data_IF_612985302425
#
_entry.id   IF_612985302425
#
_cell.length_a   1.000
_cell.length_b   1.000
_cell.length_c   1.000
_cell.angle_alpha   90.00
_cell.angle_beta   90.00
_cell.angle_gamma   90.00
#
_symmetry.space_group_name_H-M   'P 1'
#
loop_
_entity.id
_entity.type
_entity.pdbx_description
1 polymer ?
#
# COMPACT_ATOMS: atom_id res chain seq x y z
N UNK A 1 15.28 -44.65 3.47
CA UNK A 1 14.07 -43.98 3.35
C UNK A 1 14.31 -42.52 3.08
N UNK A 2 14.78 -41.59 2.29
CA UNK A 2 15.36 -40.21 1.72
C UNK A 2 14.08 -39.73 2.41
N UNK A 3 14.29 -38.46 2.98
CA UNK A 3 13.21 -37.63 3.31
C UNK A 3 13.60 -36.68 2.62
N UNK A 4 12.45 -36.18 1.53
CA UNK A 4 12.09 -35.22 0.76
C UNK A 4 12.18 -34.06 1.19
N UNK A 5 13.37 -33.22 1.38
CA UNK A 5 13.85 -32.09 1.70
C UNK A 5 12.74 -31.19 0.54
N UNK A 6 11.34 -30.83 1.25
CA UNK A 6 11.21 -29.89 0.63
C UNK A 6 11.42 -28.40 0.47
N UNK A 7 12.22 -28.50 -0.63
CA UNK A 7 13.26 -26.91 -0.40
C UNK A 7 11.68 -26.01 -1.38
N UNK A 8 11.95 -25.38 0.38
CA UNK A 8 11.77 -24.22 0.24
C UNK A 8 12.07 -22.54 -0.78
N UNK A 9 11.80 -22.64 -1.53
CA UNK A 9 12.61 -20.99 -2.59
C UNK A 9 12.93 -20.01 -2.05
N UNK A 10 12.30 -20.16 -0.76
CA UNK A 10 11.61 -18.33 -0.16
C UNK A 10 13.18 -18.13 0.49
N UNK A 11 13.96 -18.96 0.74
CA UNK A 11 15.28 -18.73 1.51
C UNK A 11 16.24 -18.36 -0.16
N UNK A 12 15.80 -17.68 -1.12
CA UNK A 12 16.28 -16.69 -1.92
C UNK A 12 17.25 -15.44 -1.33
N UNK A 13 18.05 -15.36 -1.93
CA UNK A 13 18.62 -14.24 -2.06
C UNK A 13 17.70 -12.61 -1.71
N UNK A 14 18.25 -12.00 -0.49
CA UNK A 14 16.96 -10.91 -0.23
C UNK A 14 16.89 -9.42 -1.06
N UNK A 15 17.65 -10.24 -2.03
CA UNK A 15 17.63 -9.40 -3.50
C UNK A 15 16.76 -10.35 -5.04
N UNK A 16 15.71 -10.36 -5.12
CA UNK A 16 14.61 -11.31 -5.99
C UNK A 16 15.10 -10.42 -7.65
N UNK A 17 14.90 -10.74 -8.59
CA UNK A 17 14.60 -9.90 -10.01
C UNK A 17 13.60 -8.55 -9.91
N UNK A 18 13.98 -7.68 -10.17
CA UNK A 18 12.40 -6.95 -10.19
C UNK A 18 11.55 -7.12 -11.26
N UNK A 19 11.80 -8.35 -12.16
CA UNK A 19 10.42 -8.89 -13.13
C UNK A 19 9.70 -9.22 -12.37
N UNK A 20 10.40 -10.57 -11.21
CA UNK A 20 9.66 -11.69 -10.74
C UNK A 20 8.79 -10.79 -9.96
N UNK A 21 9.28 -9.79 -8.83
CA UNK A 21 8.35 -8.87 -8.19
C UNK A 21 7.15 -7.99 -8.59
N UNK A 22 7.42 -7.55 -9.71
CA UNK A 22 6.36 -6.55 -10.88
C UNK A 22 5.39 -7.95 -11.03
N UNK A 23 6.15 -8.96 -11.25
CA UNK A 23 4.78 -10.14 -12.08
C UNK A 23 3.29 -10.62 -10.77
N UNK A 24 4.77 -10.46 -9.26
CA UNK A 24 3.96 -11.01 -8.30
C UNK A 24 3.10 -9.80 -7.61
N UNK A 25 3.51 -8.58 -8.05
CA UNK A 25 2.76 -7.47 -7.62
C UNK A 25 1.60 -7.31 -8.30
N UNK A 26 1.36 -7.45 -9.57
CA UNK A 26 0.35 -7.86 -10.43
C UNK A 26 -0.44 -8.38 -10.18
N UNK A 27 -0.07 -9.35 -9.19
CA UNK A 27 -1.39 -10.40 -9.11
C UNK A 27 -2.41 -9.89 -8.53
N UNK A 28 -3.73 -10.09 -8.46
CA UNK A 28 -4.72 -9.00 -7.67
C UNK A 28 -4.34 -9.82 -5.94
N UNK A 29 -4.89 -8.87 -5.17
CA UNK A 29 -4.21 -9.20 -3.80
C UNK A 29 -6.12 -10.15 -3.47
N UNK A 30 -5.69 -11.21 -2.59
CA UNK A 30 -6.44 -12.47 -2.26
C UNK A 30 -7.76 -11.78 -1.61
N UNK A 31 -8.96 -12.61 -1.98
CA UNK A 31 -9.92 -11.69 -1.65
C UNK A 31 -10.29 -11.89 -0.10
N UNK A 32 -9.49 -12.44 0.87
CA UNK A 32 -9.49 -12.38 2.35
C UNK A 32 -9.27 -11.36 2.97
N UNK A 33 -8.22 -10.71 2.27
CA UNK A 33 -7.48 -9.33 2.58
C UNK A 33 -8.27 -7.82 2.43
N UNK A 34 -9.39 -8.51 0.98
CA UNK A 34 -10.29 -7.05 0.84
C UNK A 34 -11.51 -6.94 1.80
N UNK A 35 -11.60 -6.08 2.46
CA UNK A 35 -12.63 -5.18 3.07
C UNK A 35 -13.93 -4.53 2.41
N UNK A 36 -14.72 -4.34 2.94
CA UNK A 36 -15.49 -3.00 1.62
C UNK A 36 -16.00 -1.97 3.17
N UNK A 37 -15.46 -0.87 2.70
CA UNK A 37 -15.96 0.18 3.69
C UNK A 37 -16.88 0.63 2.71
N UNK A 38 -18.09 1.71 3.95
CA UNK A 38 -19.15 2.33 3.51
C UNK A 38 -18.19 3.89 3.29
N UNK A 39 -18.72 4.21 2.12
CA UNK A 39 -18.13 5.81 1.72
C UNK A 39 -19.50 6.58 1.99
N UNK A 40 -18.86 7.70 2.08
CA UNK A 40 -19.89 8.81 2.60
C UNK A 40 -19.89 10.18 1.85
N UNK A 41 -20.70 11.04 1.46
CA UNK A 41 -20.66 12.22 0.59
C UNK A 41 -21.78 13.24 1.62
N UNK A 42 -21.50 14.67 2.02
CA UNK A 42 -22.55 15.47 2.49
C UNK A 42 -23.87 15.79 1.47
N UNK A 43 -24.97 14.96 1.86
CA UNK A 43 -25.82 15.91 1.16
C UNK A 43 -26.58 16.41 1.92
N UNK A 44 -26.96 18.23 1.34
CA UNK A 44 -27.71 19.39 2.45
C UNK A 44 -27.33 19.21 3.84
N UNK A 45 -25.89 18.91 4.17
CA UNK A 45 -25.36 19.08 5.41
C UNK A 45 -25.33 18.24 5.94
N UNK A 46 -26.10 16.65 5.60
CA UNK A 46 -26.42 15.71 6.25
C UNK A 46 -25.25 14.72 6.33
N UNK A 47 -24.20 13.40 6.53
CA UNK A 47 -23.28 12.76 5.78
C UNK A 47 -24.38 11.66 5.61
N UNK A 48 -24.61 10.92 4.60
CA UNK A 48 -25.41 10.05 3.91
C UNK A 48 -24.31 8.95 3.10
N UNK A 49 -24.96 7.72 3.18
CA UNK A 49 -23.76 6.77 3.10
C UNK A 49 -24.08 6.71 1.00
N UNK A 50 -23.31 6.88 0.24
CA UNK A 50 -23.42 6.95 -1.41
C UNK A 50 -23.16 5.67 -1.73
N UNK A 51 -22.04 4.79 -0.88
CA UNK A 51 -21.64 3.23 -1.80
C UNK A 51 -20.98 2.93 -0.60
N UNK A 52 -20.31 1.86 -1.18
CA UNK A 52 -18.81 1.42 -1.15
C UNK A 52 -18.11 1.23 -1.12
N UNK A 53 -16.67 1.23 -0.92
CA UNK A 53 -15.53 0.64 -1.78
C UNK A 53 -14.37 -0.46 -1.29
N UNK A 54 -13.96 -1.28 -2.00
CA UNK A 54 -12.89 -2.15 -1.39
C UNK A 54 -11.49 -1.50 -1.29
N UNK A 55 -11.08 -2.04 0.03
CA UNK A 55 -10.58 -1.40 1.01
C UNK A 55 -9.58 -1.98 1.65
N UNK A 56 -8.32 -2.35 1.52
CA UNK A 56 -6.97 -3.78 2.37
C UNK A 56 -6.50 -2.59 2.82
N UNK A 57 -6.24 -3.19 4.40
CA UNK A 57 -4.99 -2.05 5.12
C UNK A 57 -3.86 -1.92 4.94
N UNK A 58 -3.48 -0.37 5.31
CA UNK A 58 -2.11 -0.73 5.14
C UNK A 58 -0.97 -1.69 6.01
N UNK A 59 -1.29 -1.94 7.07
CA UNK A 59 -0.61 -3.72 7.29
C UNK A 59 -0.65 -4.94 6.65
N UNK A 60 -1.30 -4.87 5.67
CA UNK A 60 -1.69 -5.51 4.56
C UNK A 60 -0.44 -5.09 3.69
N UNK A 61 -0.60 -4.42 3.06
CA UNK A 61 0.68 -3.97 2.08
C UNK A 61 1.73 -3.99 2.72
N UNK A 62 2.26 -3.37 3.97
CA UNK A 62 3.49 -4.27 4.69
C UNK A 62 3.60 -5.17 4.47
N UNK A 63 3.04 -6.35 4.86
CA UNK A 63 3.55 -7.81 4.90
C UNK A 63 3.55 -8.33 3.51
N UNK A 64 2.82 -7.69 2.63
CA UNK A 64 2.63 -8.42 1.22
C UNK A 64 4.24 -7.31 0.61
N UNK A 65 4.76 -6.58 1.00
CA UNK A 65 6.23 -5.95 0.46
C UNK A 65 7.41 -6.42 1.47
N UNK A 66 6.97 -6.95 2.24
CA UNK A 66 8.23 -7.90 3.37
C UNK A 66 8.18 -9.13 2.45
N UNK A 67 6.61 -9.70 2.26
CA UNK A 67 6.98 -11.14 1.26
C UNK A 67 7.24 -11.32 -0.16
N UNK A 68 7.09 -10.55 -0.61
CA UNK A 68 7.86 -10.13 -2.05
C UNK A 68 8.90 -9.32 -2.68
N UNK A 69 9.20 -8.39 -1.70
CA UNK A 69 10.49 -7.54 -1.87
C UNK A 69 10.94 -7.07 -0.53
N UNK A 70 11.53 -8.26 0.31
CA UNK A 70 12.25 -7.97 1.45
C UNK A 70 13.07 -6.91 1.36
N UNK A 71 13.37 -6.43 2.55
CA UNK A 71 14.28 -5.06 2.61
C UNK A 71 14.16 -3.94 1.62
N UNK A 72 12.72 -3.59 0.98
CA UNK A 72 11.99 -2.57 1.33
C UNK A 72 12.53 -0.97 2.05
N UNK A 73 12.64 0.12 1.08
CA UNK A 73 12.68 1.35 1.80
C UNK A 73 11.73 1.72 2.28
N UNK A 74 10.81 2.69 3.00
CA UNK A 74 9.89 3.88 2.78
C UNK A 74 9.84 4.95 3.90
N UNK A 75 10.17 6.22 2.79
CA UNK A 75 10.50 7.07 3.75
C UNK A 75 9.33 7.74 3.07
N UNK A 76 9.29 8.70 3.97
CA UNK A 76 8.16 9.97 4.43
C UNK A 76 8.64 11.74 4.27
N UNK A 77 7.89 12.44 4.15
CA UNK A 77 8.08 13.87 4.16
C UNK A 77 6.11 14.09 4.47
N UNK A 78 6.48 14.71 5.68
CA UNK A 78 5.12 15.81 6.26
C UNK A 78 5.02 17.27 6.03
N UNK A 79 3.66 17.56 5.06
CA UNK A 79 3.57 19.15 5.39
C UNK A 79 2.74 19.36 5.82
N UNK A 80 2.48 20.13 6.49
CA UNK A 80 0.93 21.08 6.88
C UNK A 80 0.79 22.12 6.20
N UNK A 81 -0.40 21.97 5.14
CA UNK A 81 -0.94 23.22 4.02
C UNK A 81 -2.25 23.92 4.77
N UNK A 82 -1.89 24.98 5.57
CA UNK A 82 -3.74 25.28 6.50
C UNK A 82 -3.97 24.10 6.74
N UNK A 83 -5.42 23.25 6.63
CA UNK A 83 -6.33 22.42 7.23
C UNK A 83 -5.93 21.15 6.87
N UNK A 84 -4.78 20.83 6.32
CA UNK A 84 -4.23 19.32 5.46
C UNK A 84 -3.27 19.40 6.09
N UNK A 85 -2.98 18.18 6.11
CA UNK A 85 -1.89 17.17 6.36
C UNK A 85 -1.45 16.69 5.08
N UNK A 86 -0.38 16.91 4.29
CA UNK A 86 0.05 15.84 2.98
C UNK A 86 1.36 15.27 3.10
N UNK A 87 1.27 14.09 3.10
CA UNK A 87 2.70 12.87 3.11
C UNK A 87 3.26 12.67 2.19
N UNK A 88 4.27 13.28 1.35
CA UNK A 88 4.80 12.18 0.59
C UNK A 88 5.64 11.74 0.64
N UNK A 89 5.15 10.08 0.41
CA UNK A 89 5.93 9.21 0.61
C UNK A 89 6.82 8.82 -1.10
N UNK A 90 7.98 7.76 -0.40
CA UNK A 90 8.69 7.33 -1.38
C UNK A 90 9.36 5.87 -1.07
N UNK A 91 8.86 5.35 -1.99
CA UNK A 91 9.46 3.33 -2.14
C UNK A 91 10.33 2.95 -2.76
N UNK A 92 11.01 2.34 -2.30
CA UNK A 92 12.56 1.83 -2.76
C UNK A 92 12.39 0.01 -2.74
N UNK A 93 12.30 -0.15 -3.82
CA UNK A 93 12.52 -1.59 -4.08
C UNK A 93 13.78 -2.18 -4.34
N UNK A 94 14.19 -2.71 -3.43
CA UNK A 94 15.95 -3.45 -4.12
C UNK A 94 16.08 -4.85 -4.17
N UNK A 95 16.37 -4.48 -5.77
CA UNK A 95 15.77 -6.14 -6.67
C UNK A 95 17.97 -6.31 -7.24
N UNK A 96 17.88 -7.31 -7.67
CA UNK A 96 19.48 -7.80 -8.46
C UNK A 96 19.46 -6.72 -9.01
N UNK A 97 18.94 -6.20 -9.93
CA UNK A 97 18.88 -5.04 -10.90
C UNK A 97 19.33 -3.46 -10.38
N UNK A 98 19.50 -3.51 -9.21
CA UNK A 98 19.46 -2.19 -8.52
C UNK A 98 18.20 -1.94 -8.04
N UNK A 99 18.29 -0.55 -7.36
CA UNK A 99 16.91 0.18 -6.57
C UNK A 99 16.11 0.52 -7.71
N UNK A 100 14.83 0.22 -7.64
CA UNK A 100 13.07 0.85 -8.18
C UNK A 100 12.91 1.84 -6.86
N UNK A 101 12.71 3.39 -7.50
CA UNK A 101 11.74 3.78 -6.91
C UNK A 101 10.13 4.48 -7.14
N UNK A 102 9.52 4.26 -6.69
CA UNK A 102 8.17 5.20 -6.72
C UNK A 102 7.54 6.09 -5.60
N UNK A 103 7.23 7.49 -5.80
CA UNK A 103 6.34 8.56 -5.28
C UNK A 103 5.57 8.63 -5.62
N UNK A 104 4.30 9.09 -3.96
CA UNK A 104 3.17 9.26 -4.19
C UNK A 104 3.36 10.31 -3.16
N UNK A 105 1.76 11.04 -3.27
CA UNK A 105 1.07 11.90 -2.23
C UNK A 105 -0.18 10.69 -1.58
N UNK A 106 -0.15 11.19 0.22
CA UNK A 106 -1.52 10.92 0.78
C UNK A 106 -1.90 12.15 1.13
N UNK A 107 -2.50 12.56 1.47
CA UNK A 107 -3.37 13.74 2.17
C UNK A 107 -4.52 13.67 2.85
N UNK A 108 -5.15 14.08 4.25
CA UNK A 108 -6.04 14.17 5.45
C UNK A 108 -6.38 15.58 5.63
N UNK A 109 -7.22 15.29 6.06
CA UNK A 109 -7.65 16.95 7.08
C UNK A 109 -7.35 16.93 7.87
N UNK A 110 -6.77 18.38 8.48
CA UNK A 110 -5.82 18.01 10.10
C UNK A 110 -6.76 17.83 11.54
N UNK A 111 -8.01 17.99 11.24
CA UNK A 111 -8.94 17.88 11.91
C UNK A 111 -9.84 16.69 11.56
N UNK A 112 -10.06 15.79 12.71
CA UNK A 112 -9.94 14.46 11.84
C UNK A 112 -10.98 13.54 13.15
N UNK A 113 -12.43 13.69 12.93
CA UNK A 113 -13.36 13.37 13.62
C UNK A 113 -13.57 12.00 13.82
N UNK A 114 -12.54 11.11 13.11
CA UNK A 114 -12.24 10.11 12.90
C UNK A 114 -10.95 9.08 13.65
N UNK A 115 -11.08 7.66 12.81
CA UNK A 115 -10.43 7.18 14.07
C UNK A 115 -8.66 6.83 13.45
N UNK A 116 -7.29 7.04 13.96
CA UNK A 116 -6.12 7.41 14.02
C UNK A 116 -5.84 9.30 13.84
N UNK A 117 -4.53 9.43 13.41
CA UNK A 117 -3.93 10.50 13.31
C UNK A 117 -3.75 11.19 11.92
N UNK A 118 -4.33 12.58 12.00
CA UNK A 118 -4.24 12.71 9.83
C UNK A 118 -2.90 12.05 9.31
N UNK A 119 -1.36 12.29 9.95
CA UNK A 119 -0.44 12.18 9.57
C UNK A 119 -0.43 10.68 9.18
N UNK A 120 -0.77 9.79 9.82
CA UNK A 120 -1.08 8.15 9.93
C UNK A 120 -2.29 7.63 8.29
N UNK A 121 -3.23 8.21 8.73
CA UNK A 121 -4.19 8.69 7.37
C UNK A 121 -3.31 8.67 5.71
N UNK A 122 -2.76 9.69 5.89
CA UNK A 122 -2.17 10.35 4.98
C UNK A 122 -0.93 9.49 4.52
N UNK A 123 -0.10 8.84 5.25
CA UNK A 123 0.65 7.78 4.56
C UNK A 123 0.26 6.53 4.54
N UNK A 124 -0.51 6.20 5.33
CA UNK A 124 -1.20 5.03 4.87
C UNK A 124 -1.70 5.37 3.20
N UNK A 125 -2.38 6.24 2.87
CA UNK A 125 -2.72 6.83 1.41
C UNK A 125 -1.58 6.84 0.97
N UNK A 126 -0.54 6.98 0.95
CA UNK A 126 0.52 7.18 -0.06
C UNK A 126 1.34 6.00 -0.07
N UNK A 127 1.50 5.07 1.09
CA UNK A 127 2.10 3.96 1.12
C UNK A 127 1.19 3.28 -0.55
N UNK A 128 -0.09 3.17 -0.25
CA UNK A 128 -0.92 2.26 -1.09
C UNK A 128 -1.12 2.59 -2.54
N UNK A 129 -0.69 4.03 -2.80
CA UNK A 129 -0.37 4.94 -4.20
C UNK A 129 1.25 4.30 -4.81
N UNK A 130 1.96 4.30 -3.50
CA UNK A 130 2.99 3.80 -4.03
C UNK A 130 3.45 2.56 -4.71
N UNK A 131 2.61 1.85 -3.59
CA UNK A 131 2.54 0.07 -4.08
C UNK A 131 1.75 -0.07 -5.34
N UNK A 132 0.53 1.24 -5.66
CA UNK A 132 0.29 0.37 -6.67
C UNK A 132 0.72 1.39 -8.45
N UNK A 133 1.30 2.15 -8.32
CA UNK A 133 2.62 2.28 -9.11
C UNK A 133 3.62 1.40 -9.53
N UNK A 134 4.06 0.32 -8.71
CA UNK A 134 4.55 -1.25 -8.64
C UNK A 134 3.58 -2.15 -9.19
N UNK A 135 2.30 -1.96 -9.71
CA UNK A 135 0.90 -2.91 -9.62
C UNK A 135 0.58 -3.62 -8.56
N UNK A 136 1.17 -3.22 -7.48
CA UNK A 136 0.69 -3.57 -5.91
C UNK A 136 -0.54 -3.36 -5.53
N UNK A 137 -1.58 -3.99 -5.85
CA UNK A 137 -3.05 -3.48 -5.44
C UNK A 137 -3.74 -2.33 -6.31
N UNK A 138 -2.93 -2.38 -7.64
CA UNK A 138 -3.60 -1.54 -8.91
C UNK A 138 -4.75 -1.70 -9.32
N UNK A 139 -5.34 -2.77 -9.08
CA UNK A 139 -6.60 -3.48 -9.76
C UNK A 139 -7.65 -2.46 -8.64
N UNK A 140 -7.26 -3.01 -7.46
CA UNK A 140 -8.79 -1.61 -6.70
C UNK A 140 -8.97 -0.74 -6.76
N UNK A 141 -8.24 0.10 -7.97
CA UNK A 141 -8.26 1.59 -8.48
C UNK A 141 -9.10 1.26 -9.67
N UNK A 142 -9.08 0.54 -10.57
CA UNK A 142 -10.05 0.08 -11.41
C UNK A 142 -11.22 -0.18 -11.64
N UNK A 143 -12.10 0.69 -11.94
CA UNK A 143 -13.43 0.78 -11.90
C UNK A 143 -14.50 0.56 -13.48
#
# INVERSE_FOLDING_TARGET
MQAIEKNNPRIGSFRRSILEILEDFAKPIPSRFIKQKPVFSRRNGQLVKTGEVDYVSWSTYIKLLEYYAPGYDWEIRVQYLGDRTVVEGRLTIRAQEGDFVREATGQEESEVDGYGDPCSNAEASALRRCCAKFGLGLHLWEK
#
